data_IF_302371575759
#
_entry.id   IF_302371575759
#
_cell.length_a   1.000
_cell.length_b   1.000
_cell.length_c   1.000
_cell.angle_alpha   90.00
_cell.angle_beta   90.00
_cell.angle_gamma   90.00
#
_symmetry.space_group_name_H-M   'P 1'
#
loop_
_entity.id
_entity.type
_entity.pdbx_description
1 polymer ?
#
# COMPACT_ATOMS: atom_id res chain seq x y z
N UNK A 1 16.50 -9.75 5.12
CA UNK A 1 16.30 -7.87 5.06
C UNK A 1 15.01 -7.32 4.37
N UNK A 2 16.05 -7.02 3.01
CA UNK A 2 14.90 -6.29 1.90
C UNK A 2 14.15 -7.07 1.57
N UNK A 3 13.79 -8.73 1.31
CA UNK A 3 12.33 -9.46 1.46
C UNK A 3 11.41 -9.46 2.81
N UNK A 4 11.90 -9.37 4.34
CA UNK A 4 11.24 -9.41 4.85
C UNK A 4 10.54 -7.79 4.28
N UNK A 5 11.32 -6.93 4.82
CA UNK A 5 10.38 -5.75 4.29
C UNK A 5 9.26 -6.07 2.69
N UNK A 6 9.61 -6.37 2.03
CA UNK A 6 8.79 -6.37 1.23
C UNK A 6 7.62 -7.22 1.58
N UNK A 7 7.93 -8.46 2.11
CA UNK A 7 6.82 -9.21 2.13
C UNK A 7 5.89 -8.33 3.27
N UNK A 8 6.33 -7.95 4.79
CA UNK A 8 5.49 -6.81 5.52
C UNK A 8 4.67 -5.97 4.96
N UNK A 9 5.36 -5.49 3.90
CA UNK A 9 4.73 -4.29 3.30
C UNK A 9 3.86 -5.06 2.36
N UNK A 10 3.95 -5.63 1.63
CA UNK A 10 2.66 -6.78 1.06
C UNK A 10 1.45 -7.07 2.11
N UNK A 11 1.90 -7.61 3.16
CA UNK A 11 0.94 -7.84 4.02
C UNK A 11 0.06 -6.91 4.83
N UNK A 12 0.65 -5.86 4.92
CA UNK A 12 0.07 -4.82 5.52
C UNK A 12 -0.63 -3.73 4.12
N UNK A 13 -0.71 -3.75 3.02
CA UNK A 13 -1.14 -3.71 1.94
C UNK A 13 -2.68 -4.14 1.76
N UNK A 14 -2.50 -5.50 2.22
CA UNK A 14 -3.25 -6.44 1.55
C UNK A 14 -4.65 -6.97 2.53
N UNK A 15 -3.60 -6.43 4.19
CA UNK A 15 -4.75 -6.24 5.40
C UNK A 15 -5.44 -5.22 5.31
N UNK A 16 -5.23 -4.00 4.44
CA UNK A 16 -5.88 -2.40 4.38
C UNK A 16 -6.45 -2.36 3.42
N UNK A 17 -6.34 -3.55 2.56
CA UNK A 17 -7.43 -3.78 1.22
C UNK A 17 -8.38 -4.13 1.42
N UNK A 18 -9.32 -3.51 0.46
CA UNK A 18 -11.05 -4.61 0.65
C UNK A 18 -10.54 -5.58 -0.38
N UNK A 19 -11.64 -7.22 -0.18
CA UNK A 19 -11.60 -8.05 -1.14
C UNK A 19 -11.43 -7.69 -2.48
N UNK A 20 -12.78 -6.92 -3.03
CA UNK A 20 -11.99 -6.22 -4.21
C UNK A 20 -10.98 -5.33 -4.88
N UNK A 21 -10.40 -4.97 -4.12
CA UNK A 21 -9.01 -4.14 -4.23
C UNK A 21 -8.16 -5.14 -4.98
N UNK A 22 -7.38 -4.36 -5.97
CA UNK A 22 -6.36 -5.14 -6.25
C UNK A 22 -5.09 -4.78 -5.53
N UNK A 23 -4.03 -5.60 -4.74
CA UNK A 23 -2.81 -5.41 -4.74
C UNK A 23 -1.60 -5.70 -5.21
N UNK A 24 -0.91 -5.04 -5.83
CA UNK A 24 0.60 -6.28 -6.78
C UNK A 24 1.45 -5.12 -6.55
N UNK A 25 2.31 -6.34 -6.55
CA UNK A 25 4.38 -5.69 -6.82
C UNK A 25 4.28 -5.20 -8.04
N UNK A 26 4.89 -3.99 -8.60
CA UNK A 26 5.16 -3.90 -9.66
C UNK A 26 6.93 -4.07 -10.45
N UNK A 27 7.74 -3.97 -9.71
CA UNK A 27 9.28 -4.73 -9.75
C UNK A 27 9.81 -3.81 -8.38
N UNK A 28 11.29 -4.54 -8.19
CA UNK A 28 11.99 -3.87 -6.77
C UNK A 28 11.50 -3.67 -5.76
N UNK A 29 11.21 -2.52 -5.56
CA UNK A 29 10.06 -2.19 -4.49
C UNK A 29 8.71 -1.35 -4.12
N UNK A 30 8.66 -1.58 -5.48
CA UNK A 30 7.29 -0.51 -5.98
C UNK A 30 6.11 -1.46 -6.43
N UNK A 31 5.00 -0.63 -5.44
CA UNK A 31 3.75 -1.58 -5.34
C UNK A 31 2.27 -0.34 -5.98
N UNK A 32 1.24 -0.96 -6.72
CA UNK A 32 0.17 -0.42 -6.57
C UNK A 32 -1.17 -0.88 -5.87
N UNK A 33 -1.98 -0.09 -5.58
CA UNK A 33 -3.42 -0.80 -5.15
C UNK A 33 -3.92 -0.03 -6.28
N UNK A 34 -5.08 -0.60 -6.98
CA UNK A 34 -6.34 -1.00 -7.83
C UNK A 34 -7.56 -0.65 -6.83
N UNK A 35 -8.10 0.34 -6.77
CA UNK A 35 -9.31 0.64 -5.85
C UNK A 35 -10.44 1.28 -6.42
N UNK A 36 -11.68 1.19 -5.86
CA UNK A 36 -12.38 1.81 -5.83
C UNK A 36 -12.85 3.43 -5.19
N UNK A 37 -13.35 4.24 -5.15
CA UNK A 37 -13.54 5.32 -4.13
C UNK A 37 -14.40 6.06 -5.02
N UNK A 38 -15.49 6.71 -4.03
CA UNK A 38 -16.23 7.72 -4.24
C UNK A 38 -16.05 8.72 -4.14
N UNK A 39 -14.78 9.33 -3.94
CA UNK A 39 -14.07 10.93 -3.84
C UNK A 39 -13.17 10.99 -3.25
N UNK A 40 -12.22 12.10 -4.06
CA UNK A 40 -10.76 12.18 -3.59
C UNK A 40 -10.59 12.23 -2.29
N UNK A 41 -11.45 12.81 -1.33
CA UNK A 41 -11.21 12.51 0.17
C UNK A 41 -10.75 11.08 0.92
N UNK A 42 -12.15 10.46 0.54
CA UNK A 42 -11.84 8.60 0.43
C UNK A 42 -10.47 8.10 0.05
N UNK A 43 -9.75 8.75 -1.30
CA UNK A 43 -8.23 8.70 -1.79
C UNK A 43 -7.64 9.36 -0.71
N UNK A 44 -7.70 10.34 -0.28
CA UNK A 44 -6.98 10.93 0.99
C UNK A 44 -6.38 10.00 2.04
N UNK A 45 -8.06 9.71 2.49
CA UNK A 45 -8.14 8.97 4.18
C UNK A 45 -7.73 7.61 3.87
N UNK A 46 -7.94 6.67 2.47
CA UNK A 46 -6.97 5.73 2.56
C UNK A 46 -5.83 5.46 2.67
N UNK A 47 -5.15 6.58 1.54
CA UNK A 47 -3.57 7.13 1.63
C UNK A 47 -2.68 7.10 2.62
N UNK A 48 -3.78 8.23 3.59
CA UNK A 48 -2.95 8.46 4.58
C UNK A 48 -2.90 7.30 5.70
N UNK A 49 -3.69 6.36 5.62
CA UNK A 49 -4.08 5.28 6.47
C UNK A 49 -3.01 4.09 6.33
N UNK A 50 -2.60 4.12 4.93
CA UNK A 50 -1.94 2.64 4.58
C UNK A 50 -0.50 3.80 4.88
N UNK A 51 0.04 4.76 4.92
CA UNK A 51 1.27 5.76 5.37
C UNK A 51 1.61 5.51 6.67
N UNK A 52 0.14 5.92 7.39
CA UNK A 52 0.88 5.70 8.99
C UNK A 52 0.62 4.26 9.61
N UNK A 53 0.00 3.16 8.69
CA UNK A 53 0.45 1.50 8.98
C UNK A 53 1.76 1.36 8.44
N UNK A 54 2.21 1.79 7.28
CA UNK A 54 3.54 1.53 6.81
C UNK A 54 4.87 2.18 8.20
N UNK A 55 4.57 2.90 8.85
CA UNK A 55 5.31 4.28 9.57
C UNK A 55 5.41 3.16 11.27
N UNK A 56 4.61 2.30 11.23
CA UNK A 56 3.99 1.94 12.31
C UNK A 56 5.23 0.46 12.11
N UNK A 57 5.33 0.05 11.09
CA UNK A 57 6.53 -1.29 10.89
C UNK A 57 7.56 -1.16 11.78
N UNK A 58 8.21 -1.92 12.20
CA UNK A 58 9.70 -2.28 13.29
C UNK A 58 10.31 -3.09 12.47
N UNK A 59 11.47 -3.36 12.46
CA UNK A 59 12.32 -4.24 11.48
C UNK A 59 13.51 -4.47 12.44
N UNK A 60 14.31 -5.59 12.64
CA UNK A 60 15.07 -5.94 13.76
C UNK A 60 15.99 -6.66 12.94
N UNK A 61 17.51 -6.10 13.01
CA UNK A 61 18.81 -6.62 12.56
C UNK A 61 19.05 -7.77 13.39
N UNK A 62 20.18 -8.20 12.80
CA UNK A 62 21.35 -9.63 13.59
C UNK A 62 21.88 -8.70 14.45
N UNK A 63 22.18 -7.97 14.36
CA UNK A 63 23.08 -7.01 15.08
C UNK A 63 22.07 -6.02 16.72
N UNK A 64 20.89 -6.25 17.02
CA UNK A 64 20.23 -5.49 17.69
C UNK A 64 19.72 -4.12 17.54
N UNK A 65 19.87 -4.11 16.05
CA UNK A 65 19.49 -2.32 15.12
C UNK A 65 18.15 -2.43 15.14
N UNK A 66 17.54 -1.54 15.30
CA UNK A 66 15.79 -1.37 14.79
C UNK A 66 15.72 -0.45 13.68
N UNK A 67 14.97 -0.39 13.19
CA UNK A 67 14.39 0.25 11.63
C UNK A 67 13.50 0.56 11.67
N UNK A 68 13.05 1.80 10.97
CA UNK A 68 11.13 1.56 10.45
C UNK A 68 11.47 2.25 8.80
N UNK A 69 10.67 2.24 8.14
CA UNK A 69 10.30 2.24 6.99
C UNK A 69 9.07 3.71 6.73
N UNK A 70 9.18 4.55 5.62
CA UNK A 70 8.42 5.07 5.03
C UNK A 70 8.16 4.61 3.46
N UNK A 71 6.78 5.41 3.14
CA UNK A 71 6.48 5.58 1.21
C UNK A 71 5.88 6.49 1.17
N UNK A 72 6.37 6.47 -0.28
CA UNK A 72 5.93 7.62 -1.19
C UNK A 72 5.15 7.52 -1.63
N UNK A 73 3.57 7.84 -2.11
CA UNK A 73 2.82 7.48 -2.93
C UNK A 73 2.08 8.53 -3.93
N UNK A 74 1.95 8.42 -4.88
CA UNK A 74 1.48 8.30 -6.26
C UNK A 74 0.05 8.00 -6.35
N UNK A 75 -0.84 9.20 -6.63
CA UNK A 75 -2.29 8.35 -6.86
C UNK A 75 -2.82 9.14 -8.66
N UNK A 76 -2.93 8.23 -9.21
CA UNK A 76 -3.92 8.21 -10.64
C UNK A 76 -5.33 7.72 -10.89
N UNK A 77 -6.42 8.32 -11.62
CA UNK A 77 -7.32 7.97 -11.60
C UNK A 77 -7.77 7.21 -13.28
N UNK A 78 -7.96 6.57 -13.54
CA UNK A 78 -8.74 5.68 -14.73
C UNK A 78 -10.37 5.68 -14.56
N UNK A 79 -10.58 5.83 -15.85
CA UNK A 79 -12.04 6.04 -16.73
C UNK A 79 -12.58 4.61 -16.56
N UNK A 80 -13.17 4.52 -15.59
CA UNK A 80 -14.44 3.45 -15.72
C UNK A 80 -15.59 3.44 -16.43
N UNK A 81 -15.21 2.49 -17.85
CA UNK A 81 -16.08 1.95 -18.90
C UNK A 81 -17.36 1.78 -18.33
N UNK A 82 -18.40 2.35 -18.09
CA UNK A 82 -19.61 1.93 -17.73
C UNK A 82 -20.32 0.80 -19.39
N UNK A 83 -20.37 -0.45 -19.26
CA UNK A 83 -21.04 -0.78 -19.77
C UNK A 83 -22.35 -0.74 -19.97
N UNK A 84 -23.09 0.00 -20.64
CA UNK A 84 -24.27 0.08 -20.74
C UNK A 84 -24.83 -1.60 -21.25
N UNK A 85 -26.29 -2.25 -20.38
CA UNK A 85 -27.02 -2.70 -20.76
C UNK A 85 -28.21 -2.14 -21.90
#
# INVERSE_FOLDING_TARGET
MGDEVLVALAKTLNRLSRPEDVVGRLGGEEFAVLFLAASSDEVASYTARIQQEIRKLTFHTTGDITFKITASFGVSKGWQCRCRN
#
